data_IF_794422101924
#
_entry.id   IF_794422101924
#
_cell.length_a   1.000
_cell.length_b   1.000
_cell.length_c   1.000
_cell.angle_alpha   90.00
_cell.angle_beta   90.00
_cell.angle_gamma   90.00
#
_symmetry.space_group_name_H-M   'P 1'
#
loop_
_entity.id
_entity.type
_entity.pdbx_description
1 polymer ?
#
# COMPACT_ATOMS: atom_id res chain seq x y z
N UNK A 1 0.65 -24.54 -13.41
CA UNK A 1 1.54 -25.15 -14.07
C UNK A 1 1.55 -24.96 -16.00
N UNK A 2 0.30 -25.15 -16.75
CA UNK A 2 0.54 -25.28 -17.91
C UNK A 2 0.13 -24.00 -18.43
N UNK A 3 -0.19 -22.93 -17.74
CA UNK A 3 0.14 -21.85 -18.56
C UNK A 3 1.13 -20.80 -18.57
N UNK A 4 1.98 -21.18 -17.70
CA UNK A 4 3.34 -20.75 -17.36
C UNK A 4 4.09 -21.41 -18.85
N UNK A 5 4.62 -22.55 -19.06
CA UNK A 5 5.31 -23.03 -19.45
C UNK A 5 4.95 -22.38 -20.92
N UNK A 6 3.39 -22.24 -21.11
CA UNK A 6 3.14 -21.66 -22.63
C UNK A 6 3.20 -20.43 -23.04
N UNK A 7 3.56 -19.69 -21.91
CA UNK A 7 3.69 -17.95 -21.55
C UNK A 7 5.64 -18.40 -22.16
N UNK A 8 5.66 -18.93 -21.69
CA UNK A 8 7.53 -18.90 -21.81
C UNK A 8 8.13 -19.13 -23.27
N UNK A 9 6.54 -19.86 -24.15
CA UNK A 9 7.04 -20.71 -25.55
C UNK A 9 6.60 -19.26 -26.32
N UNK A 10 6.02 -18.84 -26.42
CA UNK A 10 5.30 -17.59 -26.99
C UNK A 10 6.39 -16.41 -27.07
N UNK A 11 6.91 -15.79 -26.09
CA UNK A 11 7.91 -15.07 -25.59
C UNK A 11 9.33 -15.41 -26.64
N UNK A 12 9.58 -16.49 -25.99
CA UNK A 12 10.80 -17.18 -26.83
C UNK A 12 10.62 -16.81 -28.29
N UNK A 13 9.36 -17.70 -28.74
CA UNK A 13 9.28 -17.61 -30.41
C UNK A 13 9.10 -15.83 -30.74
N UNK A 14 8.98 -15.16 -29.99
CA UNK A 14 8.58 -13.56 -30.72
C UNK A 14 10.20 -13.00 -31.18
N UNK A 15 11.30 -13.53 -29.73
CA UNK A 15 12.56 -13.10 -29.77
C UNK A 15 13.20 -14.11 -30.97
N UNK A 16 12.70 -15.12 -31.13
CA UNK A 16 13.24 -15.80 -32.13
C UNK A 16 12.96 -14.95 -33.59
N UNK A 17 11.73 -14.59 -34.03
CA UNK A 17 11.07 -13.95 -35.25
C UNK A 17 11.83 -12.58 -35.16
N UNK A 18 11.95 -11.94 -34.19
CA UNK A 18 12.42 -10.77 -34.00
C UNK A 18 14.26 -10.35 -34.40
N UNK A 19 14.86 -11.73 -33.65
CA UNK A 19 16.51 -12.02 -33.82
C UNK A 19 16.78 -12.45 -35.78
N UNK A 20 15.70 -12.99 -36.60
CA UNK A 20 15.51 -13.49 -37.89
C UNK A 20 15.17 -12.03 -38.47
N UNK A 21 14.45 -11.29 -37.98
CA UNK A 21 14.05 -9.94 -38.90
C UNK A 21 14.53 -8.89 -38.79
N UNK A 22 15.39 -8.96 -37.38
CA UNK A 22 16.26 -7.55 -37.31
C UNK A 22 15.32 -6.46 -36.88
N UNK A 23 13.69 -6.55 -36.84
CA UNK A 23 13.42 -5.85 -36.39
C UNK A 23 12.04 -6.80 -35.49
N UNK A 24 10.94 -5.71 -34.63
CA UNK A 24 9.63 -6.20 -34.46
C UNK A 24 8.61 -5.07 -34.23
N UNK A 25 7.24 -5.32 -34.56
CA UNK A 25 6.47 -3.90 -33.82
C UNK A 25 6.03 -4.21 -32.89
N UNK A 26 5.14 -2.73 -32.06
CA UNK A 26 4.42 -2.33 -31.07
C UNK A 26 3.56 -3.54 -30.97
N UNK A 27 2.46 -3.90 -32.28
CA UNK A 27 1.84 -4.72 -32.27
C UNK A 27 2.02 -6.13 -32.22
N UNK A 28 3.18 -6.74 -32.71
CA UNK A 28 3.56 -8.17 -32.19
C UNK A 28 3.95 -8.49 -30.84
N UNK A 29 4.74 -7.61 -30.56
CA UNK A 29 5.45 -7.38 -28.89
C UNK A 29 4.17 -7.74 -27.86
N UNK A 30 2.80 -6.85 -28.30
CA UNK A 30 1.45 -6.96 -26.98
C UNK A 30 0.67 -8.08 -27.77
N UNK A 31 0.40 -8.33 -28.95
CA UNK A 31 -0.09 -9.66 -29.14
C UNK A 31 0.77 -11.42 -28.56
N UNK A 32 1.75 -10.88 -28.10
CA UNK A 32 2.75 -12.57 -27.35
C UNK A 32 2.88 -12.12 -26.26
N UNK A 33 2.44 -10.81 -25.37
CA UNK A 33 2.49 -10.53 -24.04
C UNK A 33 1.15 -11.23 -23.31
N UNK A 34 1.32 -11.49 -22.52
CA UNK A 34 0.01 -12.18 -21.43
C UNK A 34 -0.45 -10.93 -21.06
N UNK A 35 -1.84 -11.21 -20.93
CA UNK A 35 -3.14 -10.61 -20.70
C UNK A 35 -2.78 -9.85 -19.32
N UNK A 36 -2.23 -10.86 -18.44
CA UNK A 36 -1.70 -9.95 -17.09
C UNK A 36 -0.71 -8.98 -17.36
N UNK A 37 -0.02 -8.81 -17.95
CA UNK A 37 0.85 -7.84 -18.30
C UNK A 37 0.28 -6.53 -19.32
N UNK A 38 -1.13 -5.44 -18.62
CA UNK A 38 -1.65 -4.91 -18.93
C UNK A 38 -1.24 -3.30 -18.88
N UNK A 39 0.16 -3.55 -18.36
CA UNK A 39 0.35 -2.21 -17.22
C UNK A 39 1.40 -1.22 -19.19
N UNK A 40 0.88 -0.36 -18.85
CA UNK A 40 1.95 0.78 -20.02
C UNK A 40 3.55 0.83 -19.79
N UNK A 41 3.76 1.30 -18.41
CA UNK A 41 4.90 1.05 -17.62
C UNK A 41 5.37 -0.49 -18.16
N UNK A 42 4.92 -1.48 -17.80
CA UNK A 42 5.34 -2.71 -18.15
C UNK A 42 6.00 -3.18 -19.11
N UNK A 43 5.11 -2.52 -20.16
CA UNK A 43 5.34 -2.85 -21.86
C UNK A 43 6.45 -2.15 -22.30
N UNK A 44 6.50 -0.76 -21.67
CA UNK A 44 8.08 -0.01 -21.85
C UNK A 44 9.37 -1.05 -21.26
N UNK A 45 9.12 -0.86 -20.24
CA UNK A 45 10.51 -1.81 -19.59
C UNK A 45 10.83 -3.12 -20.76
N UNK A 46 9.59 -4.32 -20.97
CA UNK A 46 9.90 -5.16 -22.11
C UNK A 46 10.45 -4.94 -23.51
N UNK A 47 10.22 -3.40 -24.09
CA UNK A 47 10.60 -3.09 -25.10
C UNK A 47 11.97 -2.44 -24.77
N UNK A 48 12.67 -1.83 -23.76
CA UNK A 48 13.47 -1.78 -23.73
C UNK A 48 14.63 -3.11 -23.64
N UNK A 49 14.14 -3.86 -22.56
CA UNK A 49 14.66 -5.05 -22.47
C UNK A 49 14.90 -5.68 -23.84
N UNK A 50 14.12 -5.64 -25.11
CA UNK A 50 13.92 -5.97 -25.97
C UNK A 50 15.23 -5.30 -27.29
N UNK A 51 14.92 -4.06 -26.81
CA UNK A 51 16.56 -3.21 -27.36
C UNK A 51 17.40 -3.81 -27.07
N UNK A 52 17.72 -3.55 -25.74
CA UNK A 52 18.97 -4.18 -25.56
C UNK A 52 19.26 -5.35 -25.99
N UNK A 53 18.73 -6.25 -25.97
CA UNK A 53 18.93 -7.31 -27.37
C UNK A 53 19.49 -7.32 -28.81
N UNK A 54 19.14 -6.07 -29.22
CA UNK A 54 19.93 -5.43 -30.29
C UNK A 54 19.27 -5.85 -31.53
N UNK A 55 17.45 -6.25 -30.85
CA UNK A 55 16.24 -6.26 -31.83
C UNK A 55 15.46 -4.86 -31.86
N UNK A 56 15.26 -3.85 -33.01
CA UNK A 56 14.51 -2.37 -32.78
C UNK A 56 12.87 -2.61 -32.74
N UNK A 57 12.14 -1.96 -32.01
CA UNK A 57 11.04 -1.94 -31.95
C UNK A 57 10.58 -1.12 -32.73
N UNK A 58 9.25 -0.94 -33.58
CA UNK A 58 8.80 0.04 -34.23
C UNK A 58 7.56 0.23 -34.33
N UNK A 59 6.64 1.27 -34.36
CA UNK A 59 5.36 1.29 -34.30
C UNK A 59 4.49 1.09 -35.48
N UNK A 60 5.69 1.01 -36.70
CA UNK A 60 5.16 0.00 -37.76
C UNK A 60 6.17 -0.30 -38.40
N UNK A 61 5.82 -1.93 -39.40
CA UNK A 61 7.39 -2.11 -40.03
C UNK A 61 7.68 -1.00 -40.86
N UNK A 62 9.26 -1.03 -41.05
CA UNK A 62 9.91 -0.07 -41.49
C UNK A 62 9.84 -0.80 -42.85
N UNK A 63 10.13 0.05 -43.97
CA UNK A 63 10.31 -0.17 -45.44
C UNK A 63 11.92 -1.04 -45.71
N UNK A 64 11.98 -1.69 -46.88
CA UNK A 64 13.74 -2.37 -46.65
C UNK A 64 14.64 -1.77 -46.57
N UNK A 65 14.39 -0.28 -47.61
CA UNK A 65 15.47 0.92 -48.10
C UNK A 65 16.08 1.18 -46.07
N UNK A 66 14.77 1.05 -45.28
CA UNK A 66 15.37 1.98 -43.89
C UNK A 66 15.87 0.59 -43.33
N UNK A 67 15.43 -1.02 -43.60
CA UNK A 67 16.44 -1.74 -42.65
C UNK A 67 17.94 -1.70 -42.93
N UNK A 68 18.13 -1.65 -44.23
CA UNK A 68 19.76 -1.84 -45.11
C UNK A 68 20.35 -0.52 -44.18
N UNK A 69 19.80 0.33 -44.19
CA UNK A 69 20.55 1.41 -43.17
C UNK A 69 21.18 1.05 -41.74
N UNK A 70 20.69 0.53 -40.97
CA UNK A 70 20.36 0.02 -40.14
C UNK A 70 20.73 -1.37 -39.78
N UNK A 71 21.25 -2.22 -40.34
CA UNK A 71 21.99 -3.41 -40.59
C UNK A 71 23.59 -3.24 -39.63
N UNK A 72 24.15 -2.26 -39.95
CA UNK A 72 25.68 -1.96 -39.59
C UNK A 72 25.49 -1.70 -37.85
N UNK A 73 24.56 -1.40 -37.33
CA UNK A 73 24.56 -1.51 -35.98
C UNK A 73 24.36 -2.66 -34.71
N UNK A 74 24.17 -4.03 -35.34
CA UNK A 74 23.47 -5.15 -34.71
C UNK A 74 24.32 -6.08 -34.71
N UNK A 75 25.45 -5.63 -34.15
CA UNK A 75 26.46 -6.64 -33.14
C UNK A 75 25.92 -7.03 -32.14
N UNK A 76 25.00 -7.76 -31.65
CA UNK A 76 24.19 -8.07 -30.74
C UNK A 76 25.63 -8.74 -29.95
N UNK A 77 26.08 -8.97 -28.47
CA UNK A 77 26.65 -9.48 -27.77
C UNK A 77 26.18 -10.76 -27.34
N UNK A 78 26.52 -12.12 -27.77
CA UNK A 78 25.47 -12.61 -27.47
C UNK A 78 25.59 -13.13 -25.80
N UNK A 79 26.48 -12.48 -25.09
CA UNK A 79 25.92 -12.36 -23.60
C UNK A 79 24.80 -11.48 -23.08
N UNK A 80 24.74 -10.39 -23.67
CA UNK A 80 23.54 -9.24 -23.39
C UNK A 80 22.47 -9.66 -23.85
N UNK A 81 22.39 -10.64 -25.18
CA UNK A 81 21.08 -11.22 -25.10
C UNK A 81 20.72 -12.40 -24.35
N UNK A 82 21.65 -13.36 -23.59
CA UNK A 82 21.59 -14.17 -22.53
C UNK A 82 21.11 -13.14 -20.89
N UNK A 83 21.54 -12.17 -21.14
CA UNK A 83 21.59 -11.62 -19.70
C UNK A 83 19.92 -11.02 -19.83
N UNK A 84 19.95 -10.45 -20.92
CA UNK A 84 18.43 -9.42 -21.29
C UNK A 84 17.34 -10.56 -21.33
N UNK A 85 17.29 -11.81 -22.06
CA UNK A 85 16.73 -13.18 -21.49
C UNK A 85 16.10 -13.85 -20.43
N UNK A 86 17.39 -13.35 -19.18
CA UNK A 86 17.63 -13.49 -17.93
C UNK A 86 16.62 -12.55 -16.81
N UNK A 87 16.56 -11.38 -17.47
CA UNK A 87 15.83 -10.26 -17.25
C UNK A 87 14.41 -10.06 -17.34
N UNK A 88 13.78 -10.81 -18.77
CA UNK A 88 12.73 -10.85 -18.78
C UNK A 88 12.11 -12.15 -18.09
N UNK A 89 12.94 -13.15 -17.99
CA UNK A 89 12.52 -14.45 -16.91
C UNK A 89 11.81 -13.92 -15.79
N UNK A 90 13.17 -12.77 -15.39
CA UNK A 90 12.84 -12.46 -13.70
C UNK A 90 11.50 -11.22 -13.57
N UNK A 91 11.04 -10.66 -14.74
CA UNK A 91 10.34 -9.70 -14.71
C UNK A 91 8.74 -10.89 -14.90
N UNK A 92 8.54 -11.88 -15.67
CA UNK A 92 7.53 -12.72 -15.54
C UNK A 92 7.24 -13.05 -14.24
N UNK A 93 8.47 -14.06 -13.66
CA UNK A 93 7.92 -14.30 -11.99
C UNK A 93 7.28 -13.20 -11.08
N UNK A 94 7.65 -11.43 -11.20
CA UNK A 94 6.88 -10.87 -10.49
C UNK A 94 5.94 -9.89 -11.38
N UNK A 95 4.93 -10.59 -11.72
CA UNK A 95 3.60 -9.93 -11.86
C UNK A 95 3.52 -8.87 -11.08
N UNK A 96 3.28 -7.80 -11.63
CA UNK A 96 2.74 -6.53 -10.27
C UNK A 96 3.71 -5.99 -9.99
N UNK A 97 5.23 -5.62 -10.29
CA UNK A 97 6.43 -4.67 -9.88
C UNK A 97 5.92 -4.19 -10.81
N UNK A 98 6.15 -2.62 -10.07
CA UNK A 98 5.65 -1.37 -10.73
C UNK A 98 6.64 -0.55 -10.37
N UNK A 99 6.98 0.54 -10.47
CA UNK A 99 8.03 1.64 -10.30
C UNK A 99 7.52 2.84 -10.02
N UNK A 100 6.24 3.12 -10.08
CA UNK A 100 5.63 4.34 -9.50
C UNK A 100 5.47 4.16 -7.65
N UNK A 101 6.33 4.76 -7.29
CA UNK A 101 5.83 4.89 -5.80
C UNK A 101 4.70 4.87 -5.62
N UNK A 102 3.29 5.83 -5.85
CA UNK A 102 2.03 5.72 -5.39
C UNK A 102 1.29 4.07 -5.61
N UNK A 103 1.62 3.50 -6.65
CA UNK A 103 1.45 2.31 -6.90
C UNK A 103 1.85 1.64 -5.46
N UNK A 104 2.92 1.28 -5.93
CA UNK A 104 3.55 0.41 -4.72
C UNK A 104 3.42 0.84 -3.29
N UNK A 105 2.96 1.81 -2.43
CA UNK A 105 2.07 2.13 -1.41
C UNK A 105 0.97 2.00 -1.10
N UNK A 106 0.12 2.51 -2.98
CA UNK A 106 -1.23 2.24 -2.35
C UNK A 106 -1.51 0.04 -2.46
N UNK A 107 -0.98 -0.65 -3.14
CA UNK A 107 -0.54 -1.86 -2.94
C UNK A 107 0.12 -2.64 -1.44
N UNK A 108 1.12 -2.25 -1.15
CA UNK A 108 1.44 -1.85 0.34
C UNK A 108 0.36 -1.63 1.78
N UNK A 109 -0.33 -0.45 1.72
CA UNK A 109 -1.23 -0.33 2.27
C UNK A 109 -2.39 -1.35 1.92
N UNK A 110 -2.81 -1.65 0.74
CA UNK A 110 -3.97 -2.39 0.41
C UNK A 110 -3.78 -4.07 0.86
N UNK A 111 -2.56 -4.29 1.68
CA UNK A 111 -2.22 -5.69 2.17
C UNK A 111 -2.77 -5.74 3.66
N UNK A 112 -3.18 -4.49 3.96
CA UNK A 112 -3.63 -4.62 5.78
C UNK A 112 -5.37 -4.39 5.83
N UNK A 113 -5.61 -5.45 6.65
CA UNK A 113 -7.27 -5.70 6.43
C UNK A 113 -7.67 -4.17 7.06
N UNK A 114 -8.61 -3.83 6.79
CA UNK A 114 -9.57 -2.81 7.66
C UNK A 114 -9.86 -3.01 8.95
N UNK A 115 -9.81 -2.35 9.87
CA UNK A 115 -10.64 -2.55 11.50
C UNK A 115 -11.80 -2.80 11.57
N UNK A 116 -12.40 -3.76 12.04
CA UNK A 116 -13.49 -3.83 12.89
C UNK A 116 -13.71 -2.48 13.93
N UNK A 117 -14.78 -2.20 14.31
CA UNK A 117 -15.13 -1.82 15.67
C UNK A 117 -14.28 -2.14 16.89
N UNK A 118 -14.90 -3.99 16.91
CA UNK A 118 -14.18 -4.17 18.22
C UNK A 118 -12.90 -4.27 17.94
N UNK A 119 -11.77 -4.42 16.71
CA UNK A 119 -10.61 -4.86 16.84
C UNK A 119 -10.13 -3.50 17.29
N UNK A 120 -10.62 -1.93 16.87
CA UNK A 120 -10.04 -0.86 17.21
C UNK A 120 -10.25 -0.83 18.56
N UNK A 121 -11.50 -1.43 19.50
CA UNK A 121 -11.36 -0.72 21.31
C UNK A 121 -9.90 -2.33 21.56
N UNK A 122 -9.91 -2.77 20.93
CA UNK A 122 -8.71 -3.61 21.58
C UNK A 122 -7.84 -3.37 21.69
N UNK A 123 -7.22 -2.59 20.00
CA UNK A 123 -6.00 -1.92 20.13
C UNK A 123 -5.85 -0.66 20.93
N UNK A 124 -6.99 -0.08 21.24
CA UNK A 124 -7.46 1.18 22.57
C UNK A 124 -7.17 0.70 23.82
N UNK A 125 -7.77 -0.24 24.41
CA UNK A 125 -7.60 -1.03 25.37
C UNK A 125 -5.65 -1.84 25.26
N UNK A 126 -5.25 -1.53 24.38
CA UNK A 126 -3.74 -2.37 24.97
C UNK A 126 -2.90 -1.19 24.78
N UNK A 127 -3.35 -0.20 23.97
CA UNK A 127 -2.76 1.18 24.28
C UNK A 127 -2.15 1.76 25.36
N UNK A 128 -3.55 1.96 25.61
CA UNK A 128 -3.57 2.08 27.47
C UNK A 128 -3.24 1.58 28.65
N UNK A 129 -3.36 0.27 28.18
CA UNK A 129 -2.35 -0.72 29.07
C UNK A 129 -1.17 -0.61 28.77
N UNK A 130 -0.41 -0.36 28.04
CA UNK A 130 1.03 0.19 27.61
C UNK A 130 1.49 1.25 28.35
N UNK A 131 0.38 2.30 28.41
CA UNK A 131 0.46 4.00 29.10
C UNK A 131 0.82 3.84 30.20
N UNK A 132 0.19 2.50 30.63
CA UNK A 132 -0.12 2.76 32.07
C UNK A 132 1.15 2.00 33.28
N UNK A 133 1.43 1.14 32.01
CA UNK A 133 2.82 0.24 32.58
C UNK A 133 4.53 1.07 32.30
N UNK A 134 3.97 1.90 31.31
CA UNK A 134 5.00 2.76 31.53
C UNK A 134 5.54 3.96 32.42
N UNK A 135 4.02 4.44 32.87
CA UNK A 135 3.99 5.59 34.13
C UNK A 135 4.49 4.57 34.94
N UNK A 136 3.66 3.35 35.35
CA UNK A 136 4.27 2.78 36.74
C UNK A 136 5.72 2.52 36.43
N UNK A 137 6.02 2.28 35.39
CA UNK A 137 7.88 2.01 35.62
C UNK A 137 8.98 3.56 35.76
N UNK A 138 7.83 4.28 35.37
CA UNK A 138 8.79 5.93 35.50
C UNK A 138 8.32 5.95 37.60
N UNK A 139 6.82 5.97 37.68
CA UNK A 139 7.10 5.96 39.08
C UNK A 139 8.06 5.18 40.12
N UNK A 140 8.52 3.85 39.88
CA UNK A 140 9.76 3.93 40.56
C UNK A 140 10.97 3.98 39.99
N UNK A 141 11.12 4.48 39.10
CA UNK A 141 12.82 5.36 38.86
C UNK A 141 13.17 6.34 40.00
N UNK A 142 14.39 5.67 40.38
CA UNK A 142 14.76 6.72 41.44
C UNK A 142 15.14 8.28 41.04
N UNK A 143 14.67 9.42 41.67
CA UNK A 143 14.77 10.78 41.58
C UNK A 143 13.72 11.62 40.66
N UNK A 144 12.12 10.22 40.25
CA UNK A 144 11.61 10.95 39.04
C UNK A 144 10.43 12.02 39.92
N UNK A 145 9.96 11.20 41.53
CA UNK A 145 8.97 12.02 42.52
C UNK A 145 9.94 13.18 43.10
N UNK A 146 10.98 12.71 43.07
CA UNK A 146 11.95 14.19 43.79
C UNK A 146 11.81 15.37 42.73
N UNK A 147 12.14 14.90 41.57
CA UNK A 147 12.29 16.31 40.49
C UNK A 147 10.53 16.82 40.30
N UNK A 148 10.04 15.64 40.26
CA UNK A 148 8.44 16.37 40.42
C UNK A 148 7.88 17.24 41.35
N UNK A 149 8.30 16.87 42.74
CA UNK A 149 8.30 17.48 43.90
C UNK A 149 8.67 19.29 43.84
N UNK A 150 10.63 19.13 43.14
CA UNK A 150 11.02 20.12 43.51
C UNK A 150 10.51 20.98 42.01
N UNK A 151 9.74 20.61 40.71
CA UNK A 151 8.85 21.17 39.91
C UNK A 151 7.91 22.41 40.44
N UNK A 152 7.12 21.31 41.20
CA UNK A 152 6.06 21.88 42.18
C UNK A 152 6.91 22.95 43.00
N UNK A 153 7.23 22.98 43.65
CA UNK A 153 8.07 23.80 44.70
C UNK A 153 8.07 24.57 44.01
N UNK A 154 8.89 24.98 43.21
CA UNK A 154 9.02 26.15 41.81
C UNK A 154 8.41 27.06 41.51
N UNK A 155 7.37 25.93 41.20
CA UNK A 155 6.02 26.67 40.24
C UNK A 155 5.01 27.61 41.60
N UNK A 156 4.97 26.94 42.95
CA UNK A 156 4.51 27.93 44.09
C UNK A 156 5.42 28.63 44.57
N UNK A 157 6.59 28.56 44.54
CA UNK A 157 7.47 29.68 45.00
C UNK A 157 7.85 31.13 43.98
N UNK A 158 7.75 30.50 42.58
CA UNK A 158 8.08 31.79 41.96
C UNK A 158 6.80 32.20 41.17
N UNK A 159 5.87 31.64 41.38
CA UNK A 159 4.04 31.83 40.98
C UNK A 159 3.76 31.81 39.54
N UNK A 160 3.72 30.27 39.23
CA UNK A 160 3.64 30.01 38.26
C UNK A 160 1.87 29.55 38.09
N UNK A 161 1.65 28.42 37.32
CA UNK A 161 0.61 28.06 37.29
C UNK A 161 0.70 26.27 37.69
N UNK A 162 -0.62 25.55 38.34
CA UNK A 162 -0.26 24.25 38.54
C UNK A 162 -0.45 23.53 37.12
N UNK A 163 -1.34 24.24 36.25
CA UNK A 163 -1.77 23.09 35.03
C UNK A 163 0.00 23.25 33.84
N UNK A 164 0.98 23.95 34.54
CA UNK A 164 2.06 24.29 33.79
C UNK A 164 2.89 22.61 34.28
N UNK A 165 2.50 21.91 35.16
CA UNK A 165 2.84 20.68 35.44
C UNK A 165 2.28 19.93 35.33
N UNK A 166 0.65 19.91 36.04
CA UNK A 166 -0.38 18.80 35.49
C UNK A 166 -0.95 19.23 34.96
N UNK A 167 -1.77 18.06 34.35
CA UNK A 167 -3.21 18.41 33.40
C UNK A 167 -3.89 17.23 33.41
N UNK A 168 -5.35 17.68 33.63
CA UNK A 168 -6.18 16.37 34.52
C UNK A 168 -5.40 16.16 35.99
N UNK A 169 -6.62 15.44 36.70
CA UNK A 169 -6.29 14.38 37.43
C UNK A 169 -6.97 13.05 36.86
N UNK A 170 -6.28 12.14 37.45
CA UNK A 170 -7.06 10.48 37.29
C UNK A 170 -8.16 10.31 38.83
N UNK A 171 -9.38 10.16 38.32
CA UNK A 171 -9.91 9.95 39.90
C UNK A 171 -9.71 8.42 39.58
N UNK A 172 -9.35 8.22 40.90
CA UNK A 172 -9.21 6.90 41.67
C UNK A 172 -10.45 6.21 41.34
N UNK A 173 -11.74 6.89 41.39
CA UNK A 173 -12.81 5.63 41.47
C UNK A 173 -13.15 5.38 39.79
N UNK A 174 -12.60 6.04 39.14
CA UNK A 174 -12.53 6.35 37.66
C UNK A 174 -12.03 4.36 36.72
N UNK A 175 -12.68 3.69 36.36
CA UNK A 175 -11.89 2.33 36.44
C UNK A 175 -11.50 2.35 34.91
N UNK A 176 -10.97 3.13 34.42
CA UNK A 176 -10.30 4.08 33.23
C UNK A 176 -11.86 3.35 31.86
N UNK A 177 -12.95 3.18 32.20
CA UNK A 177 -13.86 3.18 31.51
C UNK A 177 -14.69 4.72 30.75
N UNK A 178 -14.41 5.45 31.78
CA UNK A 178 -14.85 7.21 31.37
C UNK A 178 -13.81 8.00 30.39
N UNK A 179 -12.46 7.67 29.83
CA UNK A 179 -11.86 8.30 28.74
C UNK A 179 -12.58 8.85 27.17
N UNK A 180 -14.10 8.61 27.22
CA UNK A 180 -14.60 9.43 26.34
C UNK A 180 -14.72 10.97 26.71
N UNK A 181 -13.92 11.99 27.40
CA UNK A 181 -14.22 13.35 27.00
C UNK A 181 -15.57 13.60 25.50
N UNK A 182 -16.63 13.81 26.08
CA UNK A 182 -18.20 13.27 25.48
C UNK A 182 -18.24 14.85 24.74
N UNK A 183 -17.56 15.61 24.81
CA UNK A 183 -17.61 17.13 24.44
C UNK A 183 -17.70 17.20 22.93
N UNK A 184 -17.55 16.39 21.75
CA UNK A 184 -17.65 16.93 20.26
C UNK A 184 -18.62 15.68 19.74
N UNK A 185 -19.52 15.69 19.64
CA UNK A 185 -20.29 14.58 18.68
C UNK A 185 -21.46 15.92 18.49
N UNK A 186 -21.64 16.67 17.37
CA UNK A 186 -22.90 17.22 16.66
C UNK A 186 -24.25 16.16 16.67
N UNK A 187 -25.24 16.95 17.47
CA UNK A 187 -26.49 16.03 17.66
C UNK A 187 -27.32 15.48 16.42
N UNK A 188 -27.17 14.61 15.41
CA UNK A 188 -27.34 13.74 14.34
C UNK A 188 -29.21 13.63 14.83
N UNK A 189 -30.16 14.75 14.92
CA UNK A 189 -31.62 14.20 14.83
C UNK A 189 -31.94 12.83 15.05
N UNK A 190 -32.57 12.99 16.06
CA UNK A 190 -33.38 11.38 16.24
C UNK A 190 -35.16 12.18 15.67
N UNK A 191 -35.04 10.67 14.19
CA UNK A 191 -36.10 10.84 13.87
C UNK A 191 -37.42 10.24 14.41
N UNK A 192 -38.44 11.07 14.55
CA UNK A 192 -39.69 10.73 15.64
C UNK A 192 -40.29 8.98 14.74
N UNK A 193 -40.34 8.13 15.53
CA UNK A 193 -41.00 7.04 15.06
C UNK A 193 -42.66 7.23 15.40
N UNK A 194 -43.38 7.62 14.47
CA UNK A 194 -44.73 7.69 14.56
C UNK A 194 -45.67 6.46 15.28
N UNK A 195 -46.59 6.51 16.72
CA UNK A 195 -46.75 5.52 16.66
C UNK A 195 -48.36 5.59 15.82
N UNK A 196 -48.55 4.59 15.09
CA UNK A 196 -49.86 4.12 14.46
C UNK A 196 -50.79 3.78 15.44
N UNK A 197 -51.83 4.27 15.53
CA UNK A 197 -53.07 3.62 16.39
C UNK A 197 -53.87 3.46 15.14
N UNK A 198 -54.15 2.03 15.46
CA UNK A 198 -55.29 1.47 14.62
C UNK A 198 -56.01 0.62 15.43
N UNK A 199 -57.19 1.42 15.73
CA UNK A 199 -58.58 0.85 16.22
C UNK A 199 -59.31 -0.53 15.40
N UNK A 200 -59.47 -1.81 15.46
CA UNK A 200 -60.35 -1.99 15.81
C UNK A 200 -61.01 -3.39 16.54
N UNK A 201 -62.05 -2.99 17.15
CA UNK A 201 -63.15 -3.68 17.52
C UNK A 201 -63.35 -4.99 16.80
N UNK A 202 -63.68 -5.97 18.03
CA UNK A 202 -64.91 -6.66 18.04
C UNK A 202 -64.72 -8.43 18.47
N UNK A 203 -65.59 -9.10 19.78
CA UNK A 203 -65.89 -9.68 19.51
C UNK A 203 -65.93 -11.40 20.84
N UNK A 204 -66.35 -11.34 21.38
CA UNK A 204 -67.49 -12.47 22.07
C UNK A 204 -66.57 -13.20 23.08
N UNK A 205 -67.81 -13.22 24.18
CA UNK A 205 -67.60 -14.22 25.52
C UNK A 205 -67.53 -13.44 27.01
#
# INVERSE_FOLDING_TARGET
>A
MTSVVKQQSRLKSLIAKGKEQGYLTYAEVNDHLPDDISDPDQVEDIIQMINDMGIHVYEQAPDADELLMTEGDSSADDIAAAEAAAALAAVETEAGRTTDPVRMYMREMGTVELLTREGEIVIAKRIEEGIREVMAAISMFPGTVDGILADYARVVEEGGRLSDIFSGYIDPDDDGMSGVNSDDIPAVASKETKKDDDEEDDEED
#
